data_IF_070228553480
#
_entry.id   IF_070228553480
#
_cell.length_a   1.000
_cell.length_b   1.000
_cell.length_c   1.000
_cell.angle_alpha   90.00
_cell.angle_beta   90.00
_cell.angle_gamma   90.00
#
_symmetry.space_group_name_H-M   'P 1'
#
loop_
_entity.id
_entity.type
_entity.pdbx_description
1 polymer ?
#
# COMPACT_ATOMS: atom_id res chain seq x y z
N UNK A 1 11.02 -11.54 -11.47
CA UNK A 1 10.23 -10.92 -10.32
C UNK A 1 10.50 -9.31 -10.29
N UNK A 2 9.34 -8.76 -10.55
CA UNK A 2 9.43 -7.16 -10.60
C UNK A 2 9.16 -6.85 -9.03
N UNK A 3 10.32 -5.70 -8.40
CA UNK A 3 10.20 -5.33 -7.00
C UNK A 3 10.20 -4.20 -7.04
N UNK A 4 9.33 -3.03 -6.34
CA UNK A 4 9.97 -1.89 -5.92
C UNK A 4 9.63 -1.12 -4.49
N UNK A 5 10.45 -0.41 -4.55
CA UNK A 5 9.70 0.28 -2.67
C UNK A 5 9.86 1.17 -2.55
N UNK A 6 9.66 2.07 -1.39
CA UNK A 6 10.11 3.31 -1.19
C UNK A 6 10.17 3.83 0.36
N UNK A 7 10.97 4.32 1.30
CA UNK A 7 10.72 4.64 2.64
C UNK A 7 10.67 6.02 2.58
N UNK A 8 9.99 6.41 3.72
CA UNK A 8 10.49 7.66 4.44
C UNK A 8 10.27 7.67 5.61
N UNK A 9 10.99 8.98 6.33
CA UNK A 9 11.19 8.89 7.35
C UNK A 9 9.69 9.85 7.86
N UNK A 10 8.86 9.81 8.77
CA UNK A 10 7.46 10.29 9.37
C UNK A 10 7.78 10.99 10.80
N UNK A 11 7.75 12.40 10.72
CA UNK A 11 7.94 12.94 12.17
C UNK A 11 6.67 13.15 13.29
N UNK A 12 5.82 11.75 13.32
CA UNK A 12 5.17 11.19 14.30
C UNK A 12 5.18 10.00 14.87
N UNK A 13 4.32 9.30 16.13
CA UNK A 13 4.46 8.26 16.04
C UNK A 13 4.33 7.09 15.33
N UNK A 14 4.95 5.66 15.66
CA UNK A 14 4.38 4.69 14.85
C UNK A 14 3.50 4.05 15.29
N UNK A 15 2.45 4.71 16.10
CA UNK A 15 1.13 4.08 16.34
C UNK A 15 -0.07 5.05 15.85
N UNK A 16 0.54 6.56 15.15
CA UNK A 16 -0.66 7.08 14.59
C UNK A 16 -0.12 6.62 13.53
N UNK A 17 0.95 6.52 12.49
CA UNK A 17 0.96 6.10 11.36
C UNK A 17 0.38 4.68 10.99
N UNK A 18 0.72 3.71 11.40
CA UNK A 18 0.03 2.33 11.65
C UNK A 18 -1.28 2.52 11.26
N UNK A 19 -2.04 3.62 12.27
CA UNK A 19 -3.69 3.67 12.33
C UNK A 19 -4.42 4.20 10.73
N UNK A 20 -3.08 5.41 10.45
CA UNK A 20 -3.86 5.85 9.19
C UNK A 20 -3.54 4.99 8.28
N UNK A 21 -2.83 3.87 8.05
CA UNK A 21 -2.10 2.78 7.16
C UNK A 21 -3.48 2.03 7.23
N UNK A 22 -3.80 1.45 7.96
CA UNK A 22 -5.07 0.26 8.58
C UNK A 22 -6.05 0.98 7.67
N UNK A 23 -6.48 2.69 8.48
CA UNK A 23 -7.87 2.81 7.80
C UNK A 23 -7.86 3.29 6.10
N UNK A 24 -8.10 1.95 5.55
CA UNK A 24 -7.73 2.05 3.99
C UNK A 24 -9.07 2.99 3.59
N UNK A 25 -10.04 3.21 3.73
CA UNK A 25 -11.04 3.75 3.53
C UNK A 25 -10.65 5.49 3.69
N UNK A 26 -9.80 5.37 4.34
CA UNK A 26 -9.22 7.11 4.52
C UNK A 26 -7.54 7.40 4.05
N UNK A 27 -7.55 6.60 3.18
CA UNK A 27 -6.57 6.17 2.01
C UNK A 27 -6.86 7.84 1.07
N UNK A 28 -7.89 8.02 0.78
CA UNK A 28 -8.46 9.29 -0.21
C UNK A 28 -7.87 10.31 0.45
N UNK A 29 -7.83 10.74 1.76
CA UNK A 29 -7.15 11.62 1.87
C UNK A 29 -5.70 12.29 2.27
N UNK A 30 -4.69 10.90 1.72
CA UNK A 30 -3.66 11.50 1.27
C UNK A 30 -2.84 10.68 0.08
N UNK A 31 -3.40 9.56 -0.36
CA UNK A 31 -3.35 8.75 -1.41
C UNK A 31 -3.76 9.27 -2.78
N UNK A 32 -3.06 10.30 -3.87
CA UNK A 32 -4.02 10.99 -4.61
C UNK A 32 -3.71 10.32 -5.81
N UNK A 33 -3.18 9.14 -6.16
CA UNK A 33 -3.14 8.36 -7.09
C UNK A 33 -4.40 7.26 -7.05
N UNK A 34 -5.54 7.48 -6.38
CA UNK A 34 -5.80 6.35 -5.63
C UNK A 34 -7.93 7.42 -6.06
N UNK A 35 -8.92 6.44 -7.19
CA UNK A 35 -9.92 6.86 -7.07
C UNK A 35 -10.63 6.50 -6.02
N UNK A 36 -10.89 5.14 -5.96
CA UNK A 36 -11.42 4.69 -4.65
C UNK A 36 -11.06 3.56 -3.82
N UNK A 37 -11.35 3.61 -2.73
CA UNK A 37 -10.73 1.85 -2.00
C UNK A 37 -12.33 2.13 -1.34
N UNK A 38 -12.64 0.46 -1.34
CA UNK A 38 -14.18 -0.12 -0.75
C UNK A 38 -13.71 -1.45 -0.08
N UNK A 39 -14.14 -1.46 1.02
CA UNK A 39 -13.73 -2.83 1.96
C UNK A 39 -14.93 -3.38 1.63
N UNK A 40 -14.78 -4.89 0.98
CA UNK A 40 -15.63 -6.01 1.15
C UNK A 40 -15.96 -6.78 1.48
N UNK A 41 -15.30 -6.42 2.87
CA UNK A 41 -15.93 -7.47 4.18
C UNK A 41 -16.54 -6.46 5.48
N UNK A 42 -16.65 -7.00 6.52
CA UNK A 42 -16.70 -6.37 7.57
C UNK A 42 -16.03 -6.74 9.04
N UNK A 43 -15.85 -5.76 9.84
CA UNK A 43 -15.10 -6.33 11.15
C UNK A 43 -13.75 -5.65 10.78
N UNK A 44 -12.88 -5.77 12.22
CA UNK A 44 -11.52 -5.44 12.36
C UNK A 44 -10.25 -6.26 11.10
N UNK A 45 -9.82 -5.09 10.49
CA UNK A 45 -8.72 -4.84 9.61
C UNK A 45 -8.09 -6.46 9.41
N UNK A 46 -7.60 -7.01 8.66
CA UNK A 46 -6.40 -8.10 9.14
C UNK A 46 -6.60 -9.10 8.10
N UNK A 47 -5.73 -10.68 8.35
CA UNK A 47 -6.00 -11.40 7.66
C UNK A 47 -7.26 -11.61 7.01
N UNK A 48 -7.37 -12.05 5.98
CA UNK A 48 -8.66 -12.53 4.80
C UNK A 48 -9.84 -11.09 4.95
N UNK A 49 -8.55 -10.00 5.63
CA UNK A 49 -10.02 -8.87 4.83
C UNK A 49 -9.48 -8.17 3.32
N UNK A 50 -10.49 -7.90 2.54
CA UNK A 50 -10.51 -7.50 1.22
C UNK A 50 -11.03 -6.14 0.99
N UNK A 51 -9.85 -5.24 -0.07
CA UNK A 51 -10.34 -3.92 -0.56
C UNK A 51 -10.60 -3.81 -1.71
N UNK A 52 -11.62 -3.59 -2.51
CA UNK A 52 -11.63 -3.25 -3.51
C UNK A 52 -10.68 -1.72 -4.08
N UNK A 53 -9.25 -1.69 -4.71
CA UNK A 53 -8.54 -0.48 -4.86
C UNK A 53 -8.57 -0.39 -6.49
N UNK A 54 -8.94 1.22 -6.43
CA UNK A 54 -9.44 1.85 -8.55
C UNK A 54 -8.31 2.45 -7.88
N UNK A 55 -7.21 2.48 -8.92
CA UNK A 55 -6.08 3.45 -8.80
C UNK A 55 -6.77 4.27 -9.93
N UNK A 56 -6.60 5.91 -9.88
CA UNK A 56 -6.84 6.73 -11.28
C UNK A 56 -6.44 6.04 -13.00
N UNK A 57 -7.22 6.10 -13.79
CA UNK A 57 -6.36 5.73 -15.22
C UNK A 57 -6.42 4.23 -15.17
N UNK A 58 -6.61 3.20 -14.42
CA UNK A 58 -6.63 1.96 -13.98
C UNK A 58 -8.21 1.01 -13.67
N UNK A 59 -7.97 -0.26 -14.25
CA UNK A 59 -9.46 -0.63 -14.01
C UNK A 59 -8.87 -1.32 -12.31
N UNK A 60 -10.02 -1.27 -11.49
CA UNK A 60 -10.41 -1.61 -10.07
C UNK A 60 -9.69 -3.51 -9.83
N UNK A 61 -9.59 -3.91 -8.66
CA UNK A 61 -9.29 -4.77 -8.40
C UNK A 61 -9.49 -5.35 -6.49
N UNK A 62 -9.56 -6.29 -6.43
CA UNK A 62 -9.92 -6.77 -4.97
C UNK A 62 -8.41 -7.31 -4.50
N UNK A 63 -8.37 -6.44 -3.53
CA UNK A 63 -6.98 -7.24 -2.93
C UNK A 63 -6.80 -8.25 -1.27
N UNK A 64 -6.34 -8.50 -1.13
CA UNK A 64 -6.69 -9.65 0.27
C UNK A 64 -5.72 -9.51 0.66
N UNK A 65 -5.55 -9.51 2.36
CA UNK A 65 -4.87 -9.09 2.83
C UNK A 65 -4.24 -10.74 3.58
N UNK A 66 -3.05 -11.17 2.88
CA UNK A 66 -2.35 -12.33 3.41
C UNK A 66 -1.53 -12.32 4.56
N UNK A 67 -0.84 -11.42 5.03
CA UNK A 67 -0.20 -11.02 6.32
C UNK A 67 -0.46 -10.12 7.30
N UNK A 68 -0.42 -10.40 8.33
CA UNK A 68 -0.89 -8.86 8.96
C UNK A 68 0.05 -9.07 10.76
N UNK A 69 0.73 -8.10 11.19
CA UNK A 69 1.50 -8.31 12.31
C UNK A 69 0.94 -7.01 12.87
N UNK A 70 0.27 -6.54 14.07
CA UNK A 70 -0.46 -6.08 14.64
C UNK A 70 0.74 -4.52 15.06
N UNK A 71 0.59 -2.99 14.48
CA UNK A 71 1.58 -2.62 14.48
C UNK A 71 2.65 -2.19 14.01
N UNK A 72 2.62 -3.15 13.40
CA UNK A 72 3.98 -3.21 12.07
C UNK A 72 4.06 -3.43 10.91
N UNK A 73 3.45 -4.45 10.61
CA UNK A 73 3.41 -4.75 8.76
C UNK A 73 1.63 -5.56 8.53
N UNK A 74 1.60 -4.91 7.50
CA UNK A 74 0.79 -6.10 6.80
C UNK A 74 0.84 -6.25 5.12
N UNK A 75 0.64 -7.13 4.56
CA UNK A 75 1.03 -7.34 3.02
C UNK A 75 -0.61 -8.02 2.54
N UNK A 76 -0.67 -7.26 0.99
CA UNK A 76 -1.74 -8.12 0.24
C UNK A 76 -1.68 -8.12 -1.03
N UNK A 77 -2.48 -8.99 -1.73
CA UNK A 77 -2.41 -9.12 -2.82
C UNK A 77 -3.34 -9.48 -3.96
N UNK A 78 -3.17 -8.95 -5.11
CA UNK A 78 -4.38 -9.36 -6.04
C UNK A 78 -3.62 -9.98 -7.05
N UNK A 79 -4.83 -10.56 -7.46
CA UNK A 79 -4.49 -11.32 -9.65
C UNK A 79 -4.98 -9.78 -10.44
N UNK A 80 -4.28 -9.49 -10.65
CA UNK A 80 -4.06 -8.46 -11.44
C UNK A 80 -5.09 -8.90 -12.93
N UNK A 81 -4.65 -9.81 -13.67
CA UNK A 81 -4.65 -10.46 -15.07
C UNK A 81 -4.21 -11.94 -14.73
N UNK A 82 -4.63 -12.96 -15.57
CA UNK A 82 -3.95 -14.22 -15.82
C UNK A 82 -2.62 -14.12 -16.20
N UNK A 83 -2.23 -14.85 -15.16
CA UNK A 83 -0.44 -14.63 -15.10
C UNK A 83 0.48 -13.18 -14.64
N UNK A 84 -0.63 -12.51 -13.83
CA UNK A 84 -0.03 -11.10 -13.54
C UNK A 84 -0.91 -11.43 -11.82
N UNK A 85 0.33 -11.52 -10.93
CA UNK A 85 -0.15 -11.29 -9.62
C UNK A 85 1.04 -9.68 -8.87
N UNK A 86 0.08 -9.01 -8.29
CA UNK A 86 0.42 -8.14 -7.54
C UNK A 86 0.76 -8.22 -5.90
N UNK A 87 1.68 -7.56 -5.19
CA UNK A 87 1.68 -8.39 -3.68
C UNK A 87 1.87 -6.82 -3.00
N UNK A 88 1.24 -6.47 -2.09
CA UNK A 88 1.89 -4.96 -2.01
C UNK A 88 2.06 -5.22 -0.51
N UNK A 89 3.03 -4.29 0.00
CA UNK A 89 3.61 -4.76 1.22
C UNK A 89 3.70 -3.31 1.89
N UNK A 90 3.59 -3.22 3.32
CA UNK A 90 3.75 -1.94 4.12
C UNK A 90 3.81 -2.12 5.82
N UNK A 91 5.50 -1.82 5.75
CA UNK A 91 5.74 -1.69 6.86
C UNK A 91 6.14 -0.45 7.42
N UNK A 92 5.98 -0.62 8.97
CA UNK A 92 6.27 0.76 10.26
C UNK A 92 6.94 0.39 11.19
N UNK A 93 8.00 1.09 11.18
CA UNK A 93 9.11 0.53 12.33
C UNK A 93 9.32 1.81 13.15
N UNK A 94 9.74 1.86 14.37
CA UNK A 94 10.32 2.69 14.82
C UNK A 94 11.41 3.60 14.72
N UNK A 95 12.03 4.93 14.85
CA UNK A 95 12.93 5.53 13.61
C UNK A 95 13.17 6.94 14.60
N UNK A 96 14.25 6.23 15.73
CA UNK A 96 14.13 8.05 16.88
C UNK A 96 12.60 7.84 17.42
N UNK A 97 12.53 9.48 17.44
CA UNK A 97 10.81 9.80 18.22
C UNK A 97 9.88 9.87 16.75
N UNK A 98 10.57 9.45 15.72
CA UNK A 98 9.63 9.81 14.47
C UNK A 98 8.85 8.00 14.49
N UNK A 99 8.96 7.80 12.90
CA UNK A 99 8.77 6.38 12.19
C UNK A 99 9.35 6.31 10.99
N UNK A 100 10.14 4.86 10.48
CA UNK A 100 10.39 4.82 9.39
C UNK A 100 9.36 3.73 8.22
N UNK A 101 8.40 4.26 7.25
CA UNK A 101 7.07 3.77 6.80
C UNK A 101 8.10 3.08 5.75
N UNK A 102 7.32 2.29 5.17
CA UNK A 102 8.39 1.74 4.11
C UNK A 102 7.03 0.56 3.05
N UNK A 103 6.40 1.58 1.63
CA UNK A 103 5.80 0.66 0.88
C UNK A 103 6.73 -0.31 -0.39
N UNK A 104 6.03 -1.08 -0.58
CA UNK A 104 6.74 -1.82 -1.37
C UNK A 104 5.39 -2.55 -2.26
N UNK A 105 5.96 -3.15 -3.65
CA UNK A 105 5.06 -3.55 -5.13
C UNK A 105 5.71 -4.64 -5.61
N UNK A 106 5.93 -5.82 -5.42
CA UNK A 106 5.73 -7.07 -6.25
C UNK A 106 5.20 -7.71 -7.08
N UNK A 107 5.67 -7.72 -8.33
CA UNK A 107 4.86 -8.46 -9.35
C UNK A 107 5.74 -9.57 -9.87
N UNK A 108 4.59 -10.79 -9.90
CA UNK A 108 5.10 -12.15 -10.00
C UNK A 108 3.52 -12.58 -11.18
N UNK A 109 4.64 -14.16 -11.65
CA UNK A 109 3.53 -14.49 -12.81
C UNK A 109 4.09 -14.48 -13.92
N UNK A 110 3.93 -15.13 -14.90
CA UNK A 110 4.74 -15.24 -16.30
C UNK A 110 4.86 -13.78 -17.23
N UNK A 111 2.93 -13.17 -16.97
CA UNK A 111 3.72 -11.89 -17.48
C UNK A 111 4.27 -10.54 -16.70
N UNK A 112 4.70 -10.73 -15.70
CA UNK A 112 5.77 -9.70 -14.87
C UNK A 112 7.07 -9.43 -15.71
N UNK A 113 7.45 -10.08 -16.94
CA UNK A 113 8.93 -9.98 -17.10
C UNK A 113 8.71 -9.24 -18.05
N UNK A 114 7.49 -9.54 -19.52
CA UNK A 114 7.50 -8.30 -20.50
C UNK A 114 6.72 -7.03 -19.99
N UNK A 115 6.02 -6.97 -18.76
CA UNK A 115 5.46 -5.91 -17.93
C UNK A 115 6.08 -5.05 -17.61
N UNK A 116 7.67 -5.84 -17.33
CA UNK A 116 8.26 -4.54 -16.03
C UNK A 116 8.50 -3.39 -16.35
N UNK A 117 8.84 -3.21 -17.47
CA UNK A 117 9.23 -1.35 -17.96
C UNK A 117 8.07 -0.71 -17.64
N UNK A 118 6.57 -0.98 -17.94
CA UNK A 118 5.79 -0.20 -17.81
C UNK A 118 5.06 -0.40 -16.30
N UNK A 119 5.13 -1.26 -15.57
CA UNK A 119 5.20 -2.14 -14.49
C UNK A 119 6.19 -0.92 -13.39
N UNK A 120 7.18 -0.72 -13.77
CA UNK A 120 8.12 0.22 -12.99
C UNK A 120 7.94 1.15 -12.93
N UNK A 121 7.47 2.06 -14.01
CA UNK A 121 7.08 3.64 -13.60
C UNK A 121 5.87 3.51 -12.74
N UNK A 122 5.02 2.75 -13.10
CA UNK A 122 3.62 3.11 -12.62
C UNK A 122 4.06 2.82 -11.22
N UNK A 123 4.12 1.87 -10.60
CA UNK A 123 4.37 1.27 -9.55
C UNK A 123 5.75 2.10 -8.78
N UNK A 124 6.46 2.76 -9.48
CA UNK A 124 7.10 3.44 -8.45
C UNK A 124 7.10 4.77 -8.46
N UNK A 125 6.27 5.16 -9.27
CA UNK A 125 5.47 6.44 -9.16
C UNK A 125 4.55 6.28 -7.82
N UNK A 126 3.23 5.64 -7.60
CA UNK A 126 2.74 5.14 -7.22
C UNK A 126 2.94 4.53 -5.65
N UNK A 127 4.18 4.01 -5.43
CA UNK A 127 4.65 3.66 -4.12
C UNK A 127 5.26 5.04 -3.66
N UNK A 128 5.65 5.92 -4.80
CA UNK A 128 6.36 7.31 -4.13
C UNK A 128 5.30 8.06 -3.54
N UNK A 129 4.62 8.32 -4.24
CA UNK A 129 3.18 9.03 -4.07
C UNK A 129 2.62 8.83 -3.22
N UNK A 130 2.52 7.72 -2.70
CA UNK A 130 1.62 6.70 -1.46
C UNK A 130 2.19 7.35 -0.47
N UNK A 131 3.47 6.70 -0.19
CA UNK A 131 4.53 7.15 1.19
C UNK A 131 4.72 8.54 1.11
N UNK A 132 5.29 9.82 0.04
CA UNK A 132 4.62 10.97 0.41
C UNK A 132 3.91 11.36 1.20
N UNK A 133 2.61 10.79 0.84
CA UNK A 133 1.55 11.79 0.89
C UNK A 133 1.03 11.11 2.07
N UNK A 134 1.38 10.07 2.74
CA UNK A 134 0.83 9.13 3.63
C UNK A 134 2.05 10.43 4.78
N UNK A 135 2.96 10.49 5.22
CA UNK A 135 4.04 11.62 5.64
C UNK A 135 3.65 12.94 5.55
N UNK A 136 2.98 13.68 4.50
CA UNK A 136 2.11 14.33 4.66
C UNK A 136 1.01 14.72 5.45
N UNK A 137 0.32 13.69 5.47
CA UNK A 137 -0.54 13.45 6.39
C UNK A 137 -0.74 13.67 7.52
N UNK A 138 0.50 12.36 8.07
CA UNK A 138 0.75 12.03 9.47
C UNK A 138 1.13 13.34 10.01
N UNK A 139 2.32 14.43 9.62
CA UNK A 139 2.67 15.17 10.25
C UNK A 139 1.94 16.42 10.35
N UNK A 140 1.31 16.45 9.29
CA UNK A 140 -0.47 17.54 9.59
C UNK A 140 -0.74 17.21 10.57
N UNK A 141 -1.38 15.90 10.79
CA UNK A 141 -2.23 15.47 12.02
C UNK A 141 -1.83 15.29 13.35
N UNK A 142 -0.76 15.66 13.79
CA UNK A 142 0.30 15.56 14.57
C UNK A 142 0.22 16.45 15.38
#
# INVERSE_FOLDING_TARGET
MLSVSHTVHIDAPPEKVWDVIIDVAGWLRWANYMRSLERQDQGSFGVGSRVKVTPRGMPGSVWEVTEFEAGHSYTWTTQLAPGLRLTGGHVVEADGVGTKATFSLEASGPLSLPAAPVLSLVFGRNTRLATNGLMAYCERES
#
